data_IF_127762765813
#
_entry.id   IF_127762765813
#
_cell.length_a   1.000
_cell.length_b   1.000
_cell.length_c   1.000
_cell.angle_alpha   90.00
_cell.angle_beta   90.00
_cell.angle_gamma   90.00
#
_symmetry.space_group_name_H-M   'P 1'
#
loop_
_entity.id
_entity.type
_entity.pdbx_description
1 polymer ?
#
# COMPACT_ATOMS: atom_id res chain seq x y z
N UNK A 1 35.26 -35.00 -26.32
CA UNK A 1 35.16 -35.14 -27.45
C UNK A 1 34.71 -36.26 -27.97
N UNK A 2 34.02 -36.26 -29.11
CA UNK A 2 33.77 -37.82 -29.85
C UNK A 2 32.48 -37.05 -31.21
N UNK A 3 33.33 -36.86 -31.99
CA UNK A 3 32.83 -36.09 -32.92
C UNK A 3 32.31 -37.24 -33.98
N UNK A 4 30.77 -37.71 -34.37
CA UNK A 4 30.73 -38.69 -35.23
C UNK A 4 30.12 -38.07 -36.59
N UNK A 5 30.84 -38.30 -37.50
CA UNK A 5 30.47 -37.52 -38.79
C UNK A 5 30.41 -39.10 -40.09
N UNK A 6 29.62 -39.10 -40.51
CA UNK A 6 29.78 -40.29 -41.32
C UNK A 6 28.34 -40.76 -41.99
N UNK A 7 27.95 -39.94 -43.48
CA UNK A 7 28.03 -40.32 -44.48
C UNK A 7 27.60 -41.64 -45.29
N UNK A 8 26.16 -42.11 -45.76
CA UNK A 8 25.81 -43.32 -46.80
C UNK A 8 24.66 -42.25 -47.85
N UNK A 9 24.69 -41.57 -48.95
CA UNK A 9 25.01 -42.58 -50.13
C UNK A 9 23.12 -43.43 -49.87
N UNK A 10 22.23 -43.22 -51.20
CA UNK A 10 22.81 -43.07 -52.60
C UNK A 10 21.43 -43.40 -53.13
N UNK A 11 20.99 -42.82 -54.39
CA UNK A 11 19.69 -43.06 -55.36
C UNK A 11 18.67 -43.91 -54.89
N UNK A 12 18.03 -43.30 -55.77
CA UNK A 12 16.63 -44.19 -56.49
C UNK A 12 15.63 -43.08 -57.29
N UNK A 13 15.71 -42.81 -58.32
CA UNK A 13 15.28 -43.64 -59.62
C UNK A 13 14.18 -43.96 -59.61
N UNK A 14 13.34 -42.55 -60.25
CA UNK A 14 11.61 -42.85 -60.36
C UNK A 14 10.75 -42.36 -60.87
N UNK A 15 10.86 -41.53 -62.09
CA UNK A 15 10.09 -41.20 -62.95
C UNK A 15 9.15 -42.07 -63.92
N UNK A 16 7.83 -41.76 -63.78
CA UNK A 16 6.58 -41.81 -65.00
C UNK A 16 6.02 -40.86 -65.34
N UNK A 17 5.84 -40.72 -66.45
CA UNK A 17 5.35 -39.63 -67.52
C UNK A 17 4.10 -39.44 -67.27
N UNK A 18 3.51 -38.45 -67.21
CA UNK A 18 2.28 -37.91 -68.27
C UNK A 18 0.92 -37.98 -68.22
N UNK A 19 -0.25 -36.87 -67.68
CA UNK A 19 -1.07 -37.60 -67.99
C UNK A 19 -1.70 -35.74 -68.07
N UNK A 20 -1.98 -34.96 -69.39
CA UNK A 20 -2.91 -33.92 -69.60
C UNK A 20 -4.61 -34.56 -69.05
N UNK A 21 -4.68 -32.97 -68.64
CA UNK A 21 -6.31 -32.15 -68.58
C UNK A 21 -6.33 -31.31 -67.51
N UNK A 22 -7.32 -30.29 -68.00
CA UNK A 22 -8.13 -29.06 -67.30
C UNK A 22 -7.11 -27.90 -66.99
N UNK A 23 -7.24 -27.34 -67.50
CA UNK A 23 -8.37 -25.64 -67.54
C UNK A 23 -9.12 -25.83 -66.49
N UNK A 24 -8.79 -24.73 -65.76
CA UNK A 24 -9.68 -23.75 -64.68
C UNK A 24 -8.75 -23.21 -63.78
N UNK A 25 -7.79 -22.15 -64.15
CA UNK A 25 -7.09 -20.97 -63.20
C UNK A 25 -7.99 -20.13 -63.30
N UNK A 26 -9.11 -20.57 -62.32
CA UNK A 26 -9.85 -19.36 -61.94
C UNK A 26 -8.74 -18.34 -60.53
N UNK A 27 -7.86 -17.95 -60.70
CA UNK A 27 -7.49 -17.13 -60.19
C UNK A 27 -7.95 -16.41 -59.28
N UNK A 28 -8.36 -17.05 -57.79
CA UNK A 28 -8.59 -16.11 -56.85
C UNK A 28 -8.01 -14.79 -56.59
N UNK A 29 -8.22 -13.80 -57.09
CA UNK A 29 -7.43 -12.77 -56.65
C UNK A 29 -7.96 -12.65 -55.24
N UNK A 30 -7.10 -12.68 -54.03
CA UNK A 30 -7.68 -12.56 -53.19
C UNK A 30 -7.74 -10.97 -52.55
N UNK A 31 -9.18 -10.62 -52.54
CA UNK A 31 -9.44 -9.22 -52.31
C UNK A 31 -8.63 -8.31 -51.01
N UNK A 32 -7.54 -7.44 -51.17
CA UNK A 32 -6.62 -7.15 -49.89
C UNK A 32 -7.79 -6.59 -48.90
N UNK A 33 -8.73 -6.47 -49.01
CA UNK A 33 -9.31 -5.44 -48.01
C UNK A 33 -9.46 -6.78 -46.59
N UNK A 34 -9.67 -8.34 -46.93
CA UNK A 34 -9.69 -8.78 -46.05
C UNK A 34 -8.08 -9.06 -45.06
N UNK A 35 -7.21 -8.72 -45.66
CA UNK A 35 -5.74 -9.02 -45.31
C UNK A 35 -5.11 -7.53 -44.03
N UNK A 36 -6.03 -6.53 -44.38
CA UNK A 36 -5.58 -4.86 -43.58
C UNK A 36 -7.00 -5.27 -42.13
N UNK A 37 -8.37 -5.63 -42.26
CA UNK A 37 -8.88 -5.14 -41.16
C UNK A 37 -8.63 -6.48 -39.95
N UNK A 38 -8.13 -8.29 -40.57
CA UNK A 38 -7.81 -8.94 -39.55
C UNK A 38 -6.58 -8.67 -38.59
N UNK A 39 -5.22 -7.08 -38.68
CA UNK A 39 -4.30 -7.36 -38.46
C UNK A 39 -4.59 -5.77 -37.25
N UNK A 40 -5.50 -5.16 -37.51
CA UNK A 40 -6.03 -4.29 -36.89
C UNK A 40 -7.07 -4.96 -35.73
N UNK A 41 -7.91 -5.57 -35.95
CA UNK A 41 -7.97 -6.47 -34.91
C UNK A 41 -7.23 -7.37 -33.62
N UNK A 42 -6.54 -7.75 -34.32
CA UNK A 42 -5.68 -8.59 -33.01
C UNK A 42 -4.85 -7.77 -32.71
N UNK A 43 -4.51 -6.48 -32.99
CA UNK A 43 -3.32 -5.65 -32.52
C UNK A 43 -4.42 -4.70 -31.55
N UNK A 44 -5.62 -4.50 -31.34
CA UNK A 44 -6.59 -4.00 -30.92
C UNK A 44 -7.00 -5.16 -29.11
N UNK A 45 -6.99 -6.49 -29.86
CA UNK A 45 -7.51 -7.60 -28.94
C UNK A 45 -6.04 -7.50 -28.15
N UNK A 46 -4.83 -7.15 -28.49
CA UNK A 46 -4.18 -7.54 -27.97
C UNK A 46 -3.52 -6.32 -26.72
N UNK A 47 -3.92 -5.09 -27.49
CA UNK A 47 -3.78 -4.09 -26.22
C UNK A 47 -5.26 -3.97 -25.46
N UNK A 48 -6.15 -4.16 -25.59
CA UNK A 48 -7.24 -4.90 -24.49
C UNK A 48 -6.71 -5.99 -23.68
N UNK A 49 -6.14 -6.66 -23.71
CA UNK A 49 -5.38 -7.84 -23.00
C UNK A 49 -4.60 -7.44 -22.28
N UNK A 50 -3.72 -6.29 -23.11
CA UNK A 50 -2.49 -5.95 -22.12
C UNK A 50 -3.48 -4.65 -21.23
N UNK A 51 -4.25 -3.95 -21.19
CA UNK A 51 -4.98 -3.21 -20.36
C UNK A 51 -5.67 -4.16 -19.53
N UNK A 52 -6.27 -4.56 -19.88
CA UNK A 52 -7.29 -5.27 -18.69
C UNK A 52 -6.47 -6.28 -17.82
N UNK A 53 -5.12 -6.86 -18.15
CA UNK A 53 -4.04 -7.29 -17.55
C UNK A 53 -3.38 -5.90 -16.64
N UNK A 54 -2.68 -5.06 -16.66
CA UNK A 54 -2.47 -3.79 -16.45
C UNK A 54 -3.40 -3.88 -15.33
N UNK A 55 -4.66 -3.39 -15.77
CA UNK A 55 -5.51 -3.32 -14.34
C UNK A 55 -5.59 -3.75 -13.48
N UNK A 56 -5.72 -4.79 -13.55
CA UNK A 56 -5.77 -5.95 -12.39
C UNK A 56 -5.09 -5.95 -11.68
N UNK A 57 -3.70 -6.07 -12.15
CA UNK A 57 -2.38 -5.63 -11.26
C UNK A 57 -2.41 -4.37 -10.53
N UNK A 58 -2.60 -3.43 -11.09
CA UNK A 58 -2.92 -1.97 -10.38
C UNK A 58 -3.57 -2.00 -9.31
N UNK A 59 -4.91 -2.98 -9.72
CA UNK A 59 -5.97 -3.03 -8.66
C UNK A 59 -5.45 -3.82 -7.25
N UNK A 60 -4.69 -4.76 -7.98
CA UNK A 60 -4.70 -5.94 -6.70
C UNK A 60 -3.71 -5.25 -5.87
N UNK A 61 -2.48 -4.59 -6.63
CA UNK A 61 -1.14 -3.72 -5.69
C UNK A 61 -2.24 -1.95 -4.60
N UNK A 62 -3.40 -2.00 -5.44
CA UNK A 62 -3.90 -0.68 -4.55
C UNK A 62 -4.45 -0.91 -3.45
N UNK A 63 -5.37 -2.13 -3.38
CA UNK A 63 -5.74 -3.13 -2.58
C UNK A 63 -4.44 -3.56 -1.39
N UNK A 64 -3.58 -4.19 -1.70
CA UNK A 64 -2.87 -4.24 -1.16
C UNK A 64 -1.89 -3.14 0.08
N UNK A 65 -1.73 -1.77 -0.72
CA UNK A 65 -1.45 -0.94 -0.27
C UNK A 65 -2.30 -0.37 0.38
N UNK A 66 -3.46 -0.45 0.47
CA UNK A 66 -4.41 0.04 1.46
C UNK A 66 -4.86 -1.22 2.52
N UNK A 67 -4.69 -2.24 2.70
CA UNK A 67 -4.63 -3.01 3.62
C UNK A 67 -3.27 -3.06 4.17
N UNK A 68 -2.18 -2.71 3.85
CA UNK A 68 -1.24 -1.82 4.25
C UNK A 68 -1.26 -0.70 5.44
N UNK A 69 -1.69 0.36 4.79
CA UNK A 69 -1.97 1.43 5.35
C UNK A 69 -3.09 1.37 6.42
N UNK A 70 -4.52 0.88 6.52
CA UNK A 70 -5.15 0.54 7.63
C UNK A 70 -4.63 0.02 8.83
N UNK A 71 -3.74 -1.38 8.10
CA UNK A 71 -3.23 -1.61 9.65
C UNK A 71 -1.94 -1.24 10.08
N UNK A 72 -1.02 0.01 9.44
CA UNK A 72 -0.14 0.95 10.36
C UNK A 72 -1.24 2.19 10.98
N UNK A 73 -2.72 2.38 10.26
CA UNK A 73 -3.30 3.49 11.77
C UNK A 73 -4.01 2.48 12.27
N UNK A 74 -3.74 1.38 12.49
CA UNK A 74 -4.49 0.26 13.93
C UNK A 74 -3.64 0.26 14.58
N UNK A 75 -2.04 0.28 14.39
CA UNK A 75 -0.83 0.18 15.58
C UNK A 75 -0.90 1.48 15.69
N UNK A 76 -0.86 2.70 14.83
CA UNK A 76 -0.87 3.90 15.37
C UNK A 76 -2.15 4.00 16.77
N UNK A 77 -3.34 3.59 16.47
CA UNK A 77 -4.70 4.14 17.42
C UNK A 77 -3.82 3.05 18.54
N UNK A 78 -3.58 2.00 18.19
CA UNK A 78 -3.46 0.97 19.19
C UNK A 78 -1.82 1.74 20.18
N UNK A 79 -1.38 2.39 19.88
CA UNK A 79 -0.24 3.54 20.65
C UNK A 79 -1.22 4.08 21.28
N UNK A 80 -1.87 4.98 21.31
CA UNK A 80 -2.12 6.42 21.57
C UNK A 80 -3.41 5.95 22.33
N UNK A 81 -4.31 4.93 22.12
CA UNK A 81 -5.32 4.46 22.88
C UNK A 81 -5.33 4.42 24.43
N UNK A 82 -6.26 4.60 25.53
CA UNK A 82 -5.98 3.92 27.19
C UNK A 82 -5.58 3.28 27.35
N UNK A 83 -4.64 2.99 27.72
CA UNK A 83 -3.98 1.87 28.15
C UNK A 83 -3.11 1.34 26.71
N UNK A 84 -2.35 2.32 26.17
CA UNK A 84 -1.27 2.18 25.11
C UNK A 84 0.03 2.38 25.59
N UNK A 85 0.95 2.09 25.06
CA UNK A 85 2.57 2.30 25.22
C UNK A 85 2.89 3.93 25.23
N UNK A 86 1.73 4.73 25.05
CA UNK A 86 2.43 6.11 24.44
C UNK A 86 2.09 6.53 25.95
N UNK A 87 3.14 7.28 26.27
CA UNK A 87 3.18 8.13 27.46
C UNK A 87 3.81 7.72 29.09
N UNK A 88 4.30 6.16 28.45
CA UNK A 88 5.04 5.35 29.90
C UNK A 88 6.50 5.80 29.80
N UNK A 89 7.14 6.27 28.87
CA UNK A 89 8.35 6.93 28.93
C UNK A 89 8.88 8.30 29.66
N UNK A 90 7.61 8.95 29.24
CA UNK A 90 6.80 10.23 29.85
C UNK A 90 7.02 10.38 31.43
N UNK A 91 5.81 9.44 31.75
CA UNK A 91 5.67 9.54 33.62
C UNK A 91 6.90 8.56 33.87
N UNK A 92 7.95 7.75 33.50
CA UNK A 92 9.17 7.11 33.73
C UNK A 92 10.11 8.52 34.19
N UNK A 93 9.86 9.76 33.32
CA UNK A 93 10.93 11.05 33.28
C UNK A 93 9.96 11.95 34.61
N UNK A 94 8.75 11.94 34.45
CA UNK A 94 8.22 12.70 35.67
C UNK A 94 8.82 11.67 36.81
N UNK A 95 8.58 10.87 36.97
CA UNK A 95 8.79 10.29 38.45
C UNK A 95 10.40 10.25 38.88
N UNK A 96 11.26 10.37 37.95
CA UNK A 96 12.97 10.71 38.27
C UNK A 96 12.71 12.41 38.26
N UNK A 97 12.18 12.74 37.71
CA UNK A 97 11.58 14.46 38.17
C UNK A 97 11.03 14.73 39.39
N UNK A 98 10.15 13.87 40.05
CA UNK A 98 9.71 14.63 41.27
C UNK A 98 11.03 13.87 42.31
N UNK A 99 11.57 12.70 41.82
CA UNK A 99 12.65 12.20 43.42
C UNK A 99 13.68 13.58 43.33
N UNK A 100 14.08 13.37 41.82
CA UNK A 100 14.89 14.81 42.23
C UNK A 100 14.55 15.66 42.77
N UNK A 101 13.53 16.85 42.64
CA UNK A 101 12.99 17.99 43.18
C UNK A 101 12.47 17.38 44.56
N UNK A 102 12.34 16.22 45.62
CA UNK A 102 12.12 16.17 46.48
C UNK A 102 13.28 16.20 47.17
N UNK A 103 14.18 15.18 46.38
CA UNK A 103 15.54 15.53 46.96
C UNK A 103 16.57 16.55 47.42
N UNK A 104 16.10 17.29 45.99
CA UNK A 104 16.59 18.79 46.36
C UNK A 104 16.00 19.21 47.67
N UNK A 105 14.92 19.58 47.60
CA UNK A 105 14.17 20.42 48.56
C UNK A 105 14.11 19.64 49.71
N UNK A 106 14.36 18.49 50.34
CA UNK A 106 14.87 17.84 51.26
C UNK A 106 15.91 18.22 52.02
N UNK A 107 17.20 18.31 50.59
CA UNK A 107 18.51 18.55 51.32
C UNK A 107 18.67 20.33 51.82
N UNK A 108 17.73 21.50 50.56
CA UNK A 108 17.59 22.69 51.34
C UNK A 108 17.20 22.76 52.72
N UNK A 109 15.91 21.88 53.35
CA UNK A 109 15.13 22.09 54.37
C UNK A 109 16.43 21.44 55.43
N UNK A 110 17.07 20.64 55.18
CA UNK A 110 18.12 20.25 56.07
C UNK A 110 18.86 20.99 56.03
N UNK A 111 19.68 22.18 55.40
CA UNK A 111 20.53 22.83 55.58
C UNK A 111 19.91 23.98 56.41
N UNK A 112 19.15 24.06 56.21
CA UNK A 112 18.29 25.44 57.30
C UNK A 112 17.44 24.90 58.18
N UNK A 113 18.33 23.40 58.93
CA UNK A 113 17.51 22.89 60.21
C UNK A 113 15.94 23.11 60.40
N UNK A 114 15.01 23.11 59.10
CA UNK A 114 13.87 22.40 59.00
C UNK A 114 13.24 21.51 58.57
N UNK A 115 14.28 20.15 58.97
CA UNK A 115 13.96 18.99 58.64
C UNK A 115 12.79 18.45 59.86
N UNK A 116 12.17 17.58 59.33
CA UNK A 116 10.75 17.03 59.65
C UNK A 116 9.72 18.00 60.48
N UNK A 117 10.17 19.68 59.68
CA UNK A 117 8.48 19.89 59.86
C UNK A 117 7.61 19.22 58.43
N UNK A 118 6.42 20.10 58.68
CA UNK A 118 5.44 19.56 57.83
C UNK A 118 5.82 20.08 56.55
N UNK A 119 6.43 21.31 56.42
CA UNK A 119 6.93 21.65 54.64
C UNK A 119 7.61 20.42 54.26
N UNK A 120 8.48 19.54 54.91
CA UNK A 120 9.59 18.88 54.09
C UNK A 120 7.73 17.64 53.63
N UNK A 121 7.34 17.28 54.46
CA UNK A 121 6.71 16.25 54.04
C UNK A 121 5.14 16.69 53.06
N UNK A 122 5.21 17.91 52.70
CA UNK A 122 4.70 19.17 51.83
C UNK A 122 4.96 18.85 50.32
N UNK A 123 6.83 18.25 50.30
CA UNK A 123 7.42 18.90 49.12
C UNK A 123 7.22 17.64 47.54
N UNK A 124 6.93 16.34 47.82
CA UNK A 124 6.15 15.75 47.36
C UNK A 124 4.44 16.04 46.96
N UNK A 125 3.96 16.52 47.50
CA UNK A 125 2.54 16.84 47.06
C UNK A 125 2.42 18.25 46.17
N UNK A 126 3.58 19.33 46.04
CA UNK A 126 4.01 20.56 45.97
C UNK A 126 4.64 19.96 44.83
N UNK A 127 4.79 19.19 44.37
CA UNK A 127 5.82 18.82 43.00
C UNK A 127 4.47 18.20 42.21
N UNK A 128 3.56 17.58 42.39
CA UNK A 128 2.54 16.88 42.06
C UNK A 128 1.75 18.23 41.52
N UNK A 129 1.07 18.85 42.55
CA UNK A 129 0.34 19.79 41.88
C UNK A 129 0.94 20.95 41.05
N UNK A 130 2.48 21.69 41.55
CA UNK A 130 3.15 22.28 40.08
C UNK A 130 3.74 21.93 38.94
N UNK A 131 4.55 20.16 38.97
CA UNK A 131 4.51 19.93 37.72
C UNK A 131 3.95 18.48 37.38
N UNK A 132 3.63 17.53 37.76
CA UNK A 132 3.35 16.29 37.78
C UNK A 132 1.70 16.40 37.25
N UNK A 133 0.98 16.95 38.04
CA UNK A 133 -0.65 17.17 37.73
C UNK A 133 -0.79 17.70 35.93
N UNK A 134 -0.11 19.30 35.66
CA UNK A 134 0.17 19.87 34.47
C UNK A 134 0.69 19.07 33.64
N UNK A 135 1.72 18.17 33.70
CA UNK A 135 2.53 17.42 32.82
C UNK A 135 1.69 16.28 32.20
N UNK A 136 0.85 15.51 33.13
CA UNK A 136 0.45 14.45 32.56
C UNK A 136 -0.84 15.23 32.08
N UNK A 137 -1.56 16.30 32.60
CA UNK A 137 -2.78 16.63 31.93
C UNK A 137 -2.64 17.37 30.10
N UNK A 138 -1.48 17.67 29.65
CA UNK A 138 -0.87 17.75 28.61
C UNK A 138 -0.57 16.72 27.49
N UNK A 139 0.16 15.92 28.58
CA UNK A 139 0.27 14.63 27.73
C UNK A 139 -1.02 13.45 27.23
N UNK A 140 -2.42 13.89 28.44
CA UNK A 140 -3.21 13.58 27.88
C UNK A 140 -4.47 14.25 26.19
N UNK A 141 -3.73 15.72 26.66
CA UNK A 141 -4.28 16.37 25.23
C UNK A 141 -3.59 15.82 24.03
N UNK A 142 -1.97 15.67 23.82
CA UNK A 142 -1.88 15.19 23.16
C UNK A 142 -1.74 14.01 22.73
N UNK A 143 -2.30 13.34 23.63
CA UNK A 143 -2.33 11.61 22.89
C UNK A 143 -4.25 11.66 22.91
N UNK A 144 -5.01 12.34 23.20
CA UNK A 144 -6.52 12.75 22.57
C UNK A 144 -6.00 13.22 21.12
N UNK A 145 -5.34 14.20 20.91
CA UNK A 145 -5.15 14.74 19.67
C UNK A 145 -4.09 14.17 18.75
N UNK A 146 -3.52 13.40 19.25
CA UNK A 146 -2.80 12.23 17.91
C UNK A 146 -4.18 10.93 18.09
N UNK A 147 -4.43 10.81 18.64
CA UNK A 147 -5.76 9.68 18.53
C UNK A 147 -6.10 9.67 17.74
N UNK A 148 -7.22 11.71 17.94
CA UNK A 148 -8.19 11.91 17.04
C UNK A 148 -7.94 12.15 15.52
N UNK A 149 -6.47 12.47 15.28
CA UNK A 149 -6.11 12.62 14.26
C UNK A 149 -5.81 11.35 13.35
N UNK A 150 -5.58 10.39 14.14
CA UNK A 150 -5.20 8.71 13.74
C UNK A 150 -6.58 8.35 13.13
N UNK A 151 -7.49 8.67 14.03
CA UNK A 151 -9.16 8.26 13.55
C UNK A 151 -9.50 8.63 12.92
N UNK A 152 -9.12 9.99 12.08
CA UNK A 152 -9.77 11.00 11.54
C UNK A 152 -9.15 10.66 9.84
N UNK A 153 -7.62 11.02 10.06
CA UNK A 153 -7.01 9.69 9.09
C UNK A 153 -7.29 8.83 8.29
N UNK A 154 -7.60 7.48 9.48
CA UNK A 154 -8.39 6.74 8.42
C UNK A 154 -9.41 6.35 8.04
N UNK A 155 -10.54 6.76 9.25
CA UNK A 155 -11.86 7.35 7.99
C UNK A 155 -12.11 8.01 6.97
N UNK A 156 -11.13 8.95 6.31
CA UNK A 156 -10.89 9.59 5.22
C UNK A 156 -10.42 8.87 4.37
N UNK A 157 -9.47 7.89 4.78
CA UNK A 157 -8.77 6.69 3.89
C UNK A 157 -9.52 5.95 3.72
N UNK A 158 -10.60 5.80 4.55
CA UNK A 158 -12.02 4.59 3.81
C UNK A 158 -12.70 5.16 2.94
N UNK A 159 -13.13 6.42 3.07
CA UNK A 159 -13.92 7.67 2.26
C UNK A 159 -13.90 7.27 1.10
N UNK A 160 -12.39 7.56 0.69
CA UNK A 160 -11.41 7.27 -0.66
C UNK A 160 -11.47 6.13 -1.45
N UNK A 161 -11.92 5.05 -0.39
CA UNK A 161 -12.22 3.61 -1.23
C UNK A 161 -13.69 3.53 -1.53
N UNK A 162 -14.23 4.05 -1.01
CA UNK A 162 -16.10 3.91 -1.32
C UNK A 162 -16.06 4.64 -2.55
N UNK A 163 -15.66 5.76 -2.76
CA UNK A 163 -15.76 6.50 -3.95
C UNK A 163 -15.50 6.82 -5.13
N UNK A 164 -14.54 5.62 -4.99
CA UNK A 164 -13.14 5.31 -6.40
C UNK A 164 -14.01 3.74 -6.97
N UNK A 165 -14.87 4.06 -7.50
CA UNK A 165 -15.41 2.58 -8.25
C UNK A 165 -15.10 3.19 -9.92
N UNK A 166 -14.98 2.87 -10.45
CA UNK A 166 -14.13 2.86 -12.44
C UNK A 166 -16.12 2.64 -12.33
N UNK A 167 -16.33 3.82 -13.30
CA UNK A 167 -17.57 3.40 -14.32
C UNK A 167 -17.53 2.97 -15.20
N UNK A 168 -17.28 1.85 -14.75
CA UNK A 168 -17.29 0.62 -16.40
C UNK A 168 -18.33 0.67 -17.80
N UNK A 169 -19.44 1.65 -16.97
CA UNK A 169 -20.05 2.05 -18.33
C UNK A 169 -19.44 2.87 -19.70
N UNK A 170 -18.64 4.03 -19.33
CA UNK A 170 -18.02 4.68 -20.07
C UNK A 170 -16.59 3.95 -21.20
N UNK A 171 -16.30 2.76 -20.71
CA UNK A 171 -15.55 1.94 -21.09
C UNK A 171 -16.32 0.96 -22.32
N UNK A 172 -17.64 0.26 -22.09
CA UNK A 172 -18.16 0.11 -22.58
C UNK A 172 -18.93 0.57 -23.65
N UNK A 173 -19.47 1.71 -23.55
CA UNK A 173 -19.71 2.79 -24.21
C UNK A 173 -18.67 3.59 -25.46
N UNK A 174 -17.72 3.56 -25.10
CA UNK A 174 -16.52 3.83 -26.11
C UNK A 174 -16.74 3.13 -26.80
N UNK A 175 -16.46 1.23 -26.32
CA UNK A 175 -16.27 0.16 -26.89
C UNK A 175 -17.56 -0.08 -28.05
N UNK A 176 -18.86 0.25 -27.28
CA UNK A 176 -19.94 0.67 -28.24
C UNK A 176 -19.81 1.00 -29.63
N UNK A 177 -19.24 2.72 -28.92
CA UNK A 177 -19.46 3.74 -30.20
C UNK A 177 -18.32 3.21 -31.27
N UNK A 178 -17.07 2.42 -31.39
CA UNK A 178 -16.42 2.35 -32.29
C UNK A 178 -16.62 0.87 -32.94
N UNK A 179 -17.24 -0.06 -32.36
CA UNK A 179 -18.13 -1.18 -33.02
C UNK A 179 -18.97 -1.01 -34.08
N UNK A 180 -20.17 0.04 -33.69
CA UNK A 180 -21.51 0.19 -33.80
C UNK A 180 -21.40 1.54 -35.12
N UNK A 181 -19.88 2.23 -35.47
CA UNK A 181 -19.50 3.14 -36.49
C UNK A 181 -18.91 2.71 -38.15
#
# INVERSE_FOLDING_TARGET
>A
MATDRGRNLSKLSGSPKSSSAGLSVTSYRPNPSSSISSNYSGALNQLAGQFSGQYASARAANEQRYAEAKNIYEQIIGLFQPGGQFGKGFEAQIGRAKTKSVAQGTQALVSSGLYGTTQTAGLAKKFEEEVGAPARLQMEDVRMSKYAGAMGAKAGMIERREDEYPDYSMIMNLMGQIAGG
#
